data_IF_112166637277
#
_entry.id   IF_112166637277
#
_cell.length_a   1.000
_cell.length_b   1.000
_cell.length_c   1.000
_cell.angle_alpha   90.00
_cell.angle_beta   90.00
_cell.angle_gamma   90.00
#
_symmetry.space_group_name_H-M   'P 1'
#
loop_
_entity.id
_entity.type
_entity.pdbx_description
1 polymer ?
#
# COMPACT_ATOMS: atom_id res chain seq x y z
N UNK A 1 -47.67 -8.85 -33.37
CA UNK A 1 -47.83 -10.18 -32.91
C UNK A 1 -47.68 -9.90 -31.09
N UNK A 2 -48.64 -9.99 -30.75
CA UNK A 2 -48.81 -10.41 -29.33
C UNK A 2 -50.25 -10.93 -29.07
N UNK A 3 -49.89 -12.57 -28.58
CA UNK A 3 -50.80 -13.62 -28.52
C UNK A 3 -50.98 -13.82 -26.96
N UNK A 4 -51.76 -13.30 -26.22
CA UNK A 4 -52.36 -13.13 -25.16
C UNK A 4 -53.02 -14.11 -24.80
N UNK A 5 -52.64 -15.55 -24.77
CA UNK A 5 -53.41 -16.66 -24.62
C UNK A 5 -54.37 -16.72 -23.19
N UNK A 6 -55.73 -16.19 -22.89
CA UNK A 6 -56.12 -17.12 -21.80
C UNK A 6 -56.91 -18.37 -22.10
N UNK A 7 -56.57 -19.12 -20.90
CA UNK A 7 -56.77 -20.60 -20.90
C UNK A 7 -57.62 -20.50 -19.85
N UNK A 8 -59.13 -21.85 -19.66
CA UNK A 8 -60.05 -21.14 -19.02
C UNK A 8 -59.98 -22.16 -17.29
N UNK A 9 -60.50 -20.80 -16.53
CA UNK A 9 -60.92 -21.92 -14.82
C UNK A 9 -61.26 -22.84 -14.79
N UNK A 10 -60.87 -24.24 -14.76
CA UNK A 10 -61.97 -25.27 -14.55
C UNK A 10 -61.47 -26.14 -12.92
N UNK A 11 -61.13 -25.62 -11.85
CA UNK A 11 -62.14 -26.98 -11.41
C UNK A 11 -61.88 -25.69 -9.58
N UNK A 12 -63.52 -25.73 -8.93
CA UNK A 12 -63.01 -25.57 -7.25
C UNK A 12 -63.29 -26.76 -7.11
N UNK A 13 -62.33 -27.02 -5.71
CA UNK A 13 -62.22 -28.21 -5.02
C UNK A 13 -61.09 -29.21 -5.57
N UNK A 14 -59.43 -28.85 -5.32
CA UNK A 14 -58.88 -30.02 -5.02
C UNK A 14 -57.86 -28.74 -4.05
N UNK A 15 -58.02 -28.99 -2.32
CA UNK A 15 -57.66 -29.14 -1.51
C UNK A 15 -56.78 -30.21 -2.10
N UNK A 16 -54.92 -29.57 -1.82
CA UNK A 16 -53.95 -30.58 -1.73
C UNK A 16 -54.08 -30.71 -0.06
N UNK A 17 -54.66 -31.90 0.41
CA UNK A 17 -54.72 -32.07 1.64
C UNK A 17 -53.23 -32.88 1.94
N UNK A 18 -51.95 -32.16 1.82
CA UNK A 18 -50.87 -32.64 2.31
C UNK A 18 -50.82 -33.06 3.76
N UNK A 19 -51.05 -33.98 3.73
CA UNK A 19 -51.51 -34.65 5.44
C UNK A 19 -50.50 -33.91 6.41
N UNK A 20 -50.65 -33.80 7.75
CA UNK A 20 -49.94 -32.93 8.87
C UNK A 20 -49.02 -33.73 8.96
N UNK A 21 -48.86 -34.99 8.76
CA UNK A 21 -47.58 -36.02 8.46
C UNK A 21 -46.55 -35.76 7.56
N UNK A 22 -46.97 -35.35 6.31
CA UNK A 22 -45.51 -35.11 5.26
C UNK A 22 -45.68 -33.24 5.60
N UNK A 23 -46.18 -32.66 5.96
CA UNK A 23 -45.75 -31.56 6.44
C UNK A 23 -44.53 -31.35 7.40
N UNK A 24 -44.61 -32.61 8.58
CA UNK A 24 -43.91 -32.79 9.64
C UNK A 24 -42.59 -33.42 9.40
N UNK A 25 -42.63 -34.42 8.51
CA UNK A 25 -41.67 -35.02 7.95
C UNK A 25 -40.80 -34.11 6.95
N UNK A 26 -41.42 -33.20 6.41
CA UNK A 26 -40.38 -31.93 5.58
C UNK A 26 -40.20 -30.85 6.61
N UNK A 27 -40.49 -30.56 7.73
CA UNK A 27 -40.32 -29.81 8.90
C UNK A 27 -39.37 -30.21 9.77
N UNK A 28 -39.19 -31.72 9.63
CA UNK A 28 -38.22 -32.42 10.40
C UNK A 28 -36.58 -32.65 9.72
N UNK A 29 -37.34 -33.25 8.98
CA UNK A 29 -36.02 -32.92 7.23
C UNK A 29 -35.18 -31.61 7.40
N UNK A 30 -36.23 -30.21 7.14
CA UNK A 30 -35.58 -28.88 7.38
C UNK A 30 -34.31 -28.79 8.90
N UNK A 31 -35.43 -29.37 9.57
CA UNK A 31 -34.65 -29.02 10.94
C UNK A 31 -33.80 -29.66 11.54
N UNK A 32 -33.44 -30.74 10.23
CA UNK A 32 -32.25 -32.17 10.60
C UNK A 32 -30.98 -30.93 9.82
N UNK A 33 -31.98 -30.83 8.33
CA UNK A 33 -30.72 -30.19 7.52
C UNK A 33 -30.39 -28.72 8.45
N UNK A 34 -31.14 -28.04 8.97
CA UNK A 34 -30.91 -26.70 9.56
C UNK A 34 -29.82 -27.11 10.94
N UNK A 35 -30.21 -28.12 11.56
CA UNK A 35 -29.01 -28.41 12.97
C UNK A 35 -27.69 -28.72 12.02
N UNK A 36 -27.69 -29.83 11.08
CA UNK A 36 -26.26 -29.91 10.39
C UNK A 36 -25.56 -28.89 9.60
N UNK A 37 -26.38 -28.35 9.18
CA UNK A 37 -25.43 -26.54 8.60
C UNK A 37 -24.65 -25.60 9.96
N UNK A 38 -25.80 -25.94 10.92
CA UNK A 38 -25.46 -25.35 12.40
C UNK A 38 -24.14 -25.58 12.80
N UNK A 39 -23.97 -27.62 12.87
CA UNK A 39 -23.22 -28.27 13.34
C UNK A 39 -21.65 -27.96 12.55
N UNK A 40 -21.99 -28.02 11.02
CA UNK A 40 -20.95 -27.52 10.57
C UNK A 40 -20.44 -26.35 10.50
N UNK A 41 -21.32 -25.01 10.85
CA UNK A 41 -20.60 -23.70 11.04
C UNK A 41 -20.38 -23.41 12.42
N UNK A 42 -20.29 -24.08 13.34
CA UNK A 42 -20.09 -24.08 14.81
C UNK A 42 -18.73 -24.68 14.87
N UNK A 43 -18.87 -26.01 13.98
CA UNK A 43 -17.49 -26.95 13.96
C UNK A 43 -16.26 -25.64 12.74
N UNK A 44 -16.41 -25.15 11.76
CA UNK A 44 -15.98 -24.08 11.10
C UNK A 44 -15.18 -22.98 11.61
N UNK A 45 -15.91 -22.71 13.02
CA UNK A 45 -15.84 -21.28 13.61
C UNK A 45 -14.81 -21.96 14.89
N UNK A 46 -15.03 -22.84 15.80
CA UNK A 46 -14.35 -23.23 16.73
C UNK A 46 -12.76 -24.46 16.08
N UNK A 47 -12.86 -24.97 15.02
CA UNK A 47 -11.52 -24.82 13.80
C UNK A 47 -10.73 -23.81 13.33
N UNK A 48 -11.59 -22.75 12.97
CA UNK A 48 -10.77 -21.49 13.03
C UNK A 48 -10.51 -20.58 14.08
N UNK A 49 -11.21 -20.30 15.19
CA UNK A 49 -10.51 -20.21 17.02
C UNK A 49 -9.60 -21.00 17.44
N UNK A 50 -9.73 -22.62 17.01
CA UNK A 50 -8.23 -23.41 17.20
C UNK A 50 -7.06 -23.18 16.50
N UNK A 51 -7.57 -22.77 15.23
CA UNK A 51 -6.11 -22.46 14.17
C UNK A 51 -5.78 -20.97 14.46
N UNK A 52 -6.22 -20.02 15.20
CA UNK A 52 -5.92 -18.72 15.49
C UNK A 52 -5.08 -18.94 16.73
N UNK A 53 -5.71 -19.41 17.95
CA UNK A 53 -4.99 -19.69 19.28
C UNK A 53 -3.63 -20.69 18.94
N UNK A 54 -3.27 -20.88 18.41
CA UNK A 54 -1.83 -22.09 17.70
C UNK A 54 -1.18 -20.65 17.19
N UNK A 55 -1.70 -20.36 16.16
CA UNK A 55 -1.00 -19.62 15.74
C UNK A 55 -0.36 -18.08 16.15
N UNK A 56 -1.44 -17.63 16.96
CA UNK A 56 -1.14 -16.34 17.98
C UNK A 56 -0.53 -16.83 19.15
N UNK A 57 -0.91 -17.89 19.85
CA UNK A 57 -0.63 -17.99 21.07
C UNK A 57 -1.84 -17.58 22.01
N UNK A 58 -1.87 -17.51 23.10
CA UNK A 58 -2.69 -17.83 24.20
C UNK A 58 -2.67 -16.20 24.78
N UNK A 59 -1.60 -15.85 24.50
CA UNK A 59 -1.61 -13.83 25.19
C UNK A 59 -1.89 -12.81 24.07
N UNK A 60 -1.30 -13.50 22.59
CA UNK A 60 -1.90 -12.15 21.29
C UNK A 60 -3.42 -12.54 21.37
N UNK A 61 -3.54 -13.44 21.48
CA UNK A 61 -5.27 -13.83 21.56
C UNK A 61 -6.31 -12.85 22.36
N UNK A 62 -5.91 -12.95 23.21
CA UNK A 62 -6.28 -12.17 24.48
C UNK A 62 -6.18 -10.71 24.29
N UNK A 63 -5.22 -10.33 23.90
CA UNK A 63 -4.97 -8.88 23.17
C UNK A 63 -5.56 -8.47 22.44
N UNK A 64 -5.93 -9.39 21.13
CA UNK A 64 -6.30 -8.92 20.13
C UNK A 64 -8.55 -8.94 20.51
N UNK A 65 -8.42 -9.89 21.58
CA UNK A 65 -10.44 -9.85 21.77
C UNK A 65 -10.50 -8.49 22.58
N UNK A 66 -9.16 -7.86 23.87
CA UNK A 66 -9.17 -7.11 24.40
C UNK A 66 -9.06 -5.29 23.45
N UNK A 67 -8.41 -5.32 22.46
CA UNK A 67 -8.71 -4.56 21.22
C UNK A 67 -9.88 -4.42 20.75
N UNK A 68 -10.03 -5.72 20.45
CA UNK A 68 -11.61 -5.78 19.68
C UNK A 68 -12.93 -5.37 20.65
N UNK A 69 -13.18 -5.86 22.17
CA UNK A 69 -13.54 -5.08 22.60
C UNK A 69 -13.63 -3.68 22.87
N UNK A 70 -12.31 -3.09 22.96
CA UNK A 70 -12.00 -1.63 23.20
C UNK A 70 -12.72 -0.76 21.80
N UNK A 71 -12.28 -1.43 20.71
CA UNK A 71 -12.70 -0.79 19.14
C UNK A 71 -14.85 -0.63 19.26
N UNK A 72 -14.92 -2.05 20.09
CA UNK A 72 -16.50 -1.92 19.86
C UNK A 72 -17.26 -1.10 20.95
N UNK A 73 -16.62 -1.15 22.06
CA UNK A 73 -17.03 -0.46 23.30
C UNK A 73 -16.82 1.16 22.61
N UNK A 74 -15.63 1.65 22.23
CA UNK A 74 -15.43 3.20 22.15
C UNK A 74 -16.65 3.41 20.58
N UNK A 75 -16.56 2.72 19.61
CA UNK A 75 -17.75 2.66 18.62
C UNK A 75 -18.90 2.58 19.05
N UNK A 76 -19.60 2.34 20.13
CA UNK A 76 -20.67 2.57 21.09
C UNK A 76 -21.00 3.91 21.64
N UNK A 77 -19.88 4.60 22.74
CA UNK A 77 -19.90 5.79 22.52
C UNK A 77 -20.03 6.74 21.72
N UNK A 78 -19.73 6.63 20.95
CA UNK A 78 -19.68 7.17 19.45
C UNK A 78 -20.56 7.58 18.66
N UNK A 79 -21.55 6.98 19.04
CA UNK A 79 -23.14 6.53 19.06
C UNK A 79 -23.69 7.87 19.41
N UNK A 80 -23.29 8.02 20.56
CA UNK A 80 -23.99 8.98 21.72
C UNK A 80 -23.60 10.15 20.51
N UNK A 81 -25.25 11.07 20.85
CA UNK A 81 -24.98 12.70 20.37
C UNK A 81 -24.09 13.77 20.90
N UNK A 82 -23.39 13.36 22.26
CA UNK A 82 -22.67 14.42 22.42
C UNK A 82 -21.68 14.35 21.88
N UNK A 83 -21.27 12.78 22.60
CA UNK A 83 -19.83 12.48 21.79
C UNK A 83 -19.29 12.74 20.50
N UNK A 84 -20.84 12.71 19.32
CA UNK A 84 -20.16 12.55 17.88
C UNK A 84 -19.31 13.79 17.82
N UNK A 85 -21.23 14.56 18.23
CA UNK A 85 -20.90 16.16 17.88
C UNK A 85 -19.43 16.86 18.47
N UNK A 86 -18.96 16.49 19.09
CA UNK A 86 -17.35 16.92 19.92
C UNK A 86 -16.41 16.48 18.65
N UNK A 87 -16.54 15.07 18.44
CA UNK A 87 -15.28 14.32 17.57
C UNK A 87 -15.39 15.30 16.09
N UNK A 88 -16.92 15.36 15.71
CA UNK A 88 -17.10 15.79 14.62
C UNK A 88 -16.50 17.40 13.98
N UNK A 89 -16.98 18.45 15.58
CA UNK A 89 -16.34 19.92 15.95
C UNK A 89 -15.00 19.76 15.45
N UNK A 90 -13.87 18.61 16.45
CA UNK A 90 -12.68 18.24 15.97
C UNK A 90 -12.25 17.75 14.71
N UNK A 91 -13.13 16.93 14.11
CA UNK A 91 -12.28 16.90 12.62
C UNK A 91 -13.02 18.12 11.31
N UNK A 92 -13.74 18.83 12.05
CA UNK A 92 -14.14 19.98 11.26
C UNK A 92 -13.08 21.26 11.44
N UNK A 93 -12.60 22.07 12.50
CA UNK A 93 -11.37 22.16 13.29
C UNK A 93 -10.13 21.95 12.18
N UNK A 94 -9.89 20.52 12.31
CA UNK A 94 -8.57 20.05 11.48
C UNK A 94 -8.87 19.86 10.54
N UNK A 95 -10.01 20.14 10.05
CA UNK A 95 -10.56 20.14 8.28
C UNK A 95 -10.18 21.85 7.69
N UNK A 96 -10.34 22.57 8.58
CA UNK A 96 -10.15 23.94 7.96
C UNK A 96 -9.11 24.54 8.19
N UNK A 97 -8.13 23.96 9.15
CA UNK A 97 -6.74 24.17 9.31
C UNK A 97 -5.89 23.53 7.78
N UNK A 98 -6.40 22.64 7.54
CA UNK A 98 -5.80 22.44 6.31
C UNK A 98 -6.43 22.60 5.44
N UNK A 99 -7.25 23.02 5.17
CA UNK A 99 -8.12 23.69 4.02
C UNK A 99 -6.78 24.95 4.03
N UNK A 100 -7.06 26.15 4.99
CA UNK A 100 -6.43 27.13 5.18
C UNK A 100 -5.07 27.07 4.79
N UNK A 101 -4.01 25.92 5.21
CA UNK A 101 -2.78 25.85 4.31
C UNK A 101 -2.44 25.49 3.23
N UNK A 102 -3.84 24.71 2.42
CA UNK A 102 -3.46 23.64 1.16
C UNK A 102 -3.98 24.37 0.04
N UNK A 103 -5.00 25.38 0.49
CA UNK A 103 -5.70 25.80 -0.56
C UNK A 103 -5.26 27.45 -0.66
N UNK A 104 -4.48 27.93 -1.58
CA UNK A 104 -4.25 29.38 -1.15
C UNK A 104 -5.37 29.92 -1.29
N UNK A 105 -4.78 31.60 -0.59
CA UNK A 105 -6.45 32.65 -0.75
C UNK A 105 -5.27 33.29 -1.70
N UNK A 106 -6.28 33.24 -2.42
CA UNK A 106 -6.49 33.59 -3.56
C UNK A 106 -7.99 34.40 -3.77
N UNK A 107 -8.19 35.25 -4.29
CA UNK A 107 -9.58 36.02 -4.30
C UNK A 107 -9.74 36.12 -5.44
N UNK A 108 -9.84 34.38 -6.33
CA UNK A 108 -10.14 34.83 -7.93
C UNK A 108 -9.37 33.78 -8.51
N UNK A 109 -10.19 32.76 -9.56
CA UNK A 109 -9.38 31.87 -10.13
C UNK A 109 -8.47 32.67 -11.21
N UNK A 110 -7.57 32.72 -11.09
CA UNK A 110 -6.24 33.69 -11.94
C UNK A 110 -6.66 32.61 -13.22
N UNK A 111 -7.37 32.72 -14.55
CA UNK A 111 -7.35 32.43 -15.79
C UNK A 111 -5.88 32.53 -16.35
N UNK A 112 -4.86 31.80 -17.21
CA UNK A 112 -3.70 31.76 -17.52
C UNK A 112 -4.30 31.55 -18.80
N UNK A 113 -4.23 32.68 -19.85
CA UNK A 113 -4.64 32.62 -21.37
C UNK A 113 -3.48 32.24 -22.00
N UNK A 114 -2.16 31.98 -21.31
CA UNK A 114 -0.39 31.98 -22.14
C UNK A 114 -0.11 30.79 -20.57
N UNK A 115 0.87 30.28 -21.75
CA UNK A 115 1.32 29.46 -20.09
C UNK A 115 1.86 30.22 -19.24
N UNK A 116 1.58 30.10 -18.28
CA UNK A 116 2.99 31.10 -16.77
C UNK A 116 4.30 30.68 -16.73
N UNK A 117 4.93 31.93 -16.43
CA UNK A 117 6.44 30.82 -16.30
C UNK A 117 6.86 29.65 -15.23
N UNK A 118 6.32 28.36 -15.53
CA UNK A 118 6.53 27.43 -14.82
C UNK A 118 7.89 27.34 -13.74
N UNK A 119 8.78 27.84 -14.53
CA UNK A 119 9.90 28.14 -13.71
C UNK A 119 9.76 29.15 -13.01
N UNK A 120 9.74 28.34 -11.36
CA UNK A 120 9.37 29.34 -9.97
C UNK A 120 7.96 29.75 -8.65
N UNK A 121 7.44 28.19 -9.83
CA UNK A 121 5.94 27.63 -9.10
C UNK A 121 6.89 27.53 -7.32
N UNK A 122 6.04 27.60 -6.23
CA UNK A 122 6.54 27.43 -5.08
C UNK A 122 6.33 25.86 -4.83
N UNK A 123 7.63 25.41 -4.21
CA UNK A 123 7.48 23.76 -3.94
C UNK A 123 8.57 23.52 -2.68
N UNK A 124 8.53 22.38 -2.06
CA UNK A 124 9.48 22.00 -0.86
C UNK A 124 10.95 21.77 -1.57
N UNK A 125 11.91 22.60 -1.12
CA UNK A 125 12.83 22.46 -1.36
C UNK A 125 13.88 21.01 -1.37
N UNK A 126 13.40 20.26 -2.46
CA UNK A 126 13.48 18.90 -2.02
C UNK A 126 15.28 19.06 -2.60
N UNK A 127 15.71 19.69 -3.36
CA UNK A 127 17.06 19.39 -4.16
C UNK A 127 18.32 19.62 -2.75
N UNK A 128 17.80 20.16 -1.60
CA UNK A 128 18.51 20.26 -0.18
C UNK A 128 18.62 18.88 0.62
N UNK A 129 17.80 17.63 0.14
CA UNK A 129 17.63 16.87 0.34
C UNK A 129 17.23 16.52 1.60
N UNK A 130 16.32 17.54 2.46
CA UNK A 130 15.48 17.38 3.11
C UNK A 130 14.02 16.94 2.99
N UNK A 131 13.80 16.37 2.00
CA UNK A 131 12.32 15.45 2.36
C UNK A 131 12.82 14.01 1.60
N UNK A 132 12.01 13.23 2.50
CA UNK A 132 12.16 11.86 2.78
C UNK A 132 11.63 11.40 1.79
N UNK A 133 12.68 10.22 0.60
CA UNK A 133 12.05 9.59 -0.64
C UNK A 133 11.43 10.50 -1.36
N UNK A 134 10.40 10.77 -1.73
CA UNK A 134 9.64 11.70 -3.09
C UNK A 134 10.52 12.03 -4.50
N UNK A 135 11.82 12.07 -4.12
CA UNK A 135 12.79 12.39 -5.67
C UNK A 135 14.05 11.24 -5.23
N UNK A 136 13.77 10.56 -6.25
CA UNK A 136 15.12 9.50 -6.02
C UNK A 136 16.51 9.62 -6.64
N UNK A 137 16.40 10.06 -8.04
CA UNK A 137 17.80 11.03 -8.31
C UNK A 137 18.52 11.87 -8.13
N UNK A 138 17.29 13.12 -8.67
CA UNK A 138 17.42 14.85 -8.37
C UNK A 138 18.44 15.31 -9.19
N UNK A 139 19.61 14.76 -9.96
CA UNK A 139 20.61 15.12 -11.03
C UNK A 139 20.00 15.50 -12.30
N UNK A 140 20.22 17.33 -12.40
CA UNK A 140 20.07 17.41 -13.57
C UNK A 140 20.22 16.94 -14.86
N UNK A 141 21.71 15.89 -15.00
CA UNK A 141 21.67 15.42 -16.35
C UNK A 141 20.79 14.37 -16.15
N UNK A 142 20.42 13.41 -15.41
CA UNK A 142 18.99 12.38 -15.70
C UNK A 142 17.76 13.08 -15.49
N UNK A 143 17.39 14.55 -15.27
CA UNK A 143 16.53 15.55 -15.76
C UNK A 143 16.64 15.43 -17.33
N UNK A 144 17.61 16.07 -17.60
CA UNK A 144 17.86 15.99 -19.15
C UNK A 144 17.62 14.93 -20.46
N UNK A 145 18.34 13.87 -19.53
CA UNK A 145 18.30 12.81 -20.25
C UNK A 145 16.78 11.73 -20.59
N UNK A 146 15.95 12.34 -18.97
CA UNK A 146 14.71 11.96 -19.55
C UNK A 146 13.65 13.07 -19.88
N UNK A 147 14.16 14.51 -20.15
CA UNK A 147 13.31 14.95 -20.90
C UNK A 147 13.50 14.83 -22.23
N UNK A 148 14.52 14.83 -22.72
CA UNK A 148 14.97 14.10 -24.32
C UNK A 148 13.98 12.93 -24.46
N UNK A 149 14.43 12.22 -24.00
CA UNK A 149 13.31 10.59 -23.99
C UNK A 149 11.76 11.40 -23.79
N UNK A 150 11.45 12.14 -23.03
CA UNK A 150 9.92 12.43 -23.06
C UNK A 150 9.71 13.56 -24.45
N UNK A 151 10.34 14.30 -24.54
CA UNK A 151 10.09 15.34 -26.00
C UNK A 151 10.26 14.45 -27.05
N UNK A 152 10.63 13.22 -27.13
CA UNK A 152 11.11 12.29 -28.46
C UNK A 152 10.19 11.80 -28.89
N UNK A 153 9.07 10.84 -27.99
CA UNK A 153 7.71 10.09 -27.85
C UNK A 153 6.54 10.81 -26.70
N UNK A 154 6.46 12.23 -26.82
CA UNK A 154 5.47 13.10 -26.30
C UNK A 154 4.22 12.43 -26.85
N UNK A 155 3.59 12.47 -27.64
CA UNK A 155 2.64 11.72 -28.57
C UNK A 155 2.13 10.26 -28.53
N UNK A 156 3.23 9.44 -28.34
CA UNK A 156 3.09 7.96 -28.43
C UNK A 156 2.37 7.41 -27.52
N UNK A 157 1.22 6.44 -28.05
CA UNK A 157 0.47 5.97 -26.74
C UNK A 157 0.55 4.19 -27.79
N UNK A 158 1.36 3.29 -26.57
CA UNK A 158 1.75 1.74 -26.88
C UNK A 158 0.18 0.96 -27.00
N UNK A 159 -0.76 1.71 -26.54
CA UNK A 159 -2.32 0.76 -27.34
C UNK A 159 -2.45 0.83 -28.82
N UNK A 160 -1.28 0.91 -29.57
CA UNK A 160 -1.47 1.30 -30.96
C UNK A 160 0.70 0.89 -31.30
N UNK A 161 0.66 -0.42 -31.12
CA UNK A 161 2.12 -0.70 -31.24
C UNK A 161 2.74 -0.99 -32.78
N UNK A 162 1.61 -0.88 -33.89
CA UNK A 162 1.83 -0.48 -35.22
C UNK A 162 2.14 0.95 -35.16
N UNK A 163 1.58 1.49 -34.45
CA UNK A 163 1.71 2.69 -35.25
C UNK A 163 3.38 3.17 -34.28
N UNK A 164 3.36 2.77 -32.90
CA UNK A 164 4.59 2.73 -31.97
C UNK A 164 5.21 1.76 -32.29
N UNK A 165 6.16 1.39 -32.98
CA UNK A 165 6.46 0.04 -32.69
C UNK A 165 7.78 0.60 -31.95
N UNK A 166 8.61 1.29 -31.52
CA UNK A 166 9.47 1.72 -30.66
C UNK A 166 9.36 2.00 -29.56
N UNK A 167 8.18 2.17 -29.14
CA UNK A 167 8.19 2.57 -27.40
C UNK A 167 7.61 0.49 -27.25
N UNK A 168 6.71 0.29 -28.25
CA UNK A 168 6.20 -1.47 -27.85
C UNK A 168 8.36 -2.42 -27.88
N UNK A 169 8.61 -2.28 -28.53
CA UNK A 169 10.18 -2.13 -28.29
C UNK A 169 11.20 -1.56 -26.93
N UNK A 170 10.67 -0.85 -26.58
CA UNK A 170 11.61 0.12 -25.19
C UNK A 170 10.43 -0.75 -24.13
N UNK A 171 9.28 -1.05 -24.31
CA UNK A 171 8.51 -1.46 -23.12
C UNK A 171 9.20 -2.71 -22.97
N UNK A 172 9.51 -3.76 -23.93
CA UNK A 172 9.63 -5.17 -23.36
C UNK A 172 11.26 -5.32 -23.38
N UNK A 173 12.10 -4.50 -23.92
CA UNK A 173 13.17 -4.17 -23.03
C UNK A 173 13.52 -4.31 -21.72
N UNK A 174 12.58 -2.94 -21.40
CA UNK A 174 12.41 -3.12 -20.26
C UNK A 174 11.90 -4.35 -19.22
N UNK A 175 11.02 -4.52 -19.47
CA UNK A 175 10.95 -5.55 -18.56
C UNK A 175 12.04 -7.22 -18.64
N UNK A 176 12.31 -7.64 -20.17
CA UNK A 176 13.59 -8.36 -19.73
C UNK A 176 14.35 -7.95 -19.42
N UNK A 177 14.85 -6.86 -18.87
CA UNK A 177 16.40 -5.97 -18.19
C UNK A 177 15.65 -6.04 -16.86
N UNK A 178 14.07 -6.09 -16.02
CA UNK A 178 14.44 -6.37 -14.76
C UNK A 178 14.07 -7.95 -14.71
N UNK A 179 13.24 -8.71 -15.64
CA UNK A 179 13.01 -10.11 -15.49
C UNK A 179 14.70 -10.91 -14.97
N UNK A 180 15.66 -9.91 -15.85
CA UNK A 180 17.25 -10.86 -16.03
C UNK A 180 17.73 -10.61 -14.48
N UNK A 181 17.40 -8.77 -14.20
CA UNK A 181 17.90 -8.70 -12.56
C UNK A 181 17.22 -9.33 -11.74
N UNK A 182 16.07 -9.75 -11.52
CA UNK A 182 15.71 -10.91 -10.19
C UNK A 182 15.48 -12.20 -10.65
N UNK A 183 16.26 -12.78 -11.63
CA UNK A 183 16.66 -14.06 -11.60
C UNK A 183 15.46 -14.89 -12.38
N UNK A 184 14.07 -13.96 -12.88
CA UNK A 184 13.10 -14.59 -13.67
C UNK A 184 13.60 -16.04 -14.48
N UNK A 185 12.62 -17.09 -14.61
CA UNK A 185 12.65 -18.28 -15.19
C UNK A 185 12.74 -17.58 -16.81
N UNK A 186 13.12 -18.68 -17.59
CA UNK A 186 13.19 -18.32 -19.08
C UNK A 186 11.69 -18.39 -19.34
N UNK A 187 10.81 -18.70 -18.83
CA UNK A 187 9.48 -18.65 -19.26
C UNK A 187 8.78 -17.44 -18.41
N UNK A 188 9.61 -16.52 -17.30
CA UNK A 188 9.01 -15.74 -16.77
C UNK A 188 8.52 -14.18 -17.59
N UNK A 189 7.89 -13.54 -17.66
CA UNK A 189 7.18 -12.71 -18.29
C UNK A 189 6.91 -11.29 -17.35
N UNK A 190 6.22 -10.37 -18.02
CA UNK A 190 5.79 -8.92 -17.45
C UNK A 190 5.53 -7.46 -18.26
N UNK A 191 4.88 -6.90 -17.63
CA UNK A 191 4.91 -5.82 -18.45
C UNK A 191 4.80 -4.83 -17.92
N UNK A 192 4.76 -3.30 -18.28
CA UNK A 192 4.83 -2.20 -17.37
C UNK A 192 3.57 -1.64 -17.41
N UNK A 193 3.15 -1.19 -15.77
CA UNK A 193 2.29 -0.33 -15.40
C UNK A 193 2.73 0.77 -15.08
N UNK A 194 1.38 1.95 -14.82
CA UNK A 194 1.87 3.34 -14.37
C UNK A 194 2.32 3.52 -13.09
N UNK A 195 2.91 2.53 -12.12
CA UNK A 195 3.04 2.29 -10.75
C UNK A 195 3.25 1.42 -9.96
N UNK A 196 3.39 1.29 -8.35
CA UNK A 196 3.28 0.38 -7.58
C UNK A 196 1.88 0.23 -7.67
N UNK A 197 1.01 1.12 -7.24
CA UNK A 197 -0.23 0.33 -6.56
C UNK A 197 -1.10 -0.40 -7.82
N UNK A 198 -0.67 0.43 -9.60
CA UNK A 198 -1.50 -0.84 -10.25
C UNK A 198 -1.00 -1.88 -10.23
N UNK A 199 0.70 -2.18 -10.29
CA UNK A 199 1.00 -3.28 -10.29
C UNK A 199 0.84 -4.52 -9.07
N UNK A 200 0.40 -3.87 -7.98
CA UNK A 200 -0.10 -4.47 -6.82
C UNK A 200 -1.37 -5.12 -6.84
N UNK A 201 -2.46 -4.12 -7.62
CA UNK A 201 -3.95 -4.34 -8.12
C UNK A 201 -3.61 -5.39 -8.86
N UNK A 202 -2.86 -5.32 -9.83
CA UNK A 202 -2.81 -6.31 -11.03
C UNK A 202 -2.59 -7.75 -10.60
N UNK A 203 -1.41 -8.21 -9.67
CA UNK A 203 -0.84 -9.13 -9.62
C UNK A 203 -2.08 -9.69 -8.77
N UNK A 204 -2.73 -9.14 -8.00
CA UNK A 204 -3.87 -10.06 -6.82
C UNK A 204 -4.89 -9.95 -8.12
N UNK A 205 -5.34 -9.36 -9.16
CA UNK A 205 -6.64 -10.04 -9.99
C UNK A 205 -6.02 -10.93 -10.13
N UNK A 206 -4.90 -11.06 -11.24
CA UNK A 206 -3.92 -12.20 -11.88
C UNK A 206 -4.16 -13.51 -10.77
N UNK A 207 -3.75 -13.60 -9.99
CA UNK A 207 -4.13 -14.18 -8.85
C UNK A 207 -5.07 -15.13 -8.79
N UNK A 208 -6.23 -13.94 -8.53
CA UNK A 208 -7.75 -14.56 -8.00
C UNK A 208 -8.24 -15.27 -9.64
N UNK A 209 -8.05 -14.51 -10.98
CA UNK A 209 -8.62 -15.38 -11.82
C UNK A 209 -7.47 -16.51 -12.72
N UNK A 210 -6.51 -16.51 -12.44
CA UNK A 210 -5.83 -18.05 -12.21
C UNK A 210 -6.54 -18.97 -11.12
N UNK A 211 -6.54 -18.51 -9.93
CA UNK A 211 -7.22 -19.56 -8.80
C UNK A 211 -8.66 -20.04 -9.49
N UNK A 212 -9.44 -18.53 -10.17
CA UNK A 212 -10.75 -19.33 -10.35
C UNK A 212 -10.89 -20.42 -11.83
N UNK A 213 -9.90 -19.80 -12.31
CA UNK A 213 -9.56 -20.60 -14.09
C UNK A 213 -9.26 -22.29 -13.57
N UNK A 214 -8.31 -22.30 -13.22
CA UNK A 214 -7.52 -23.28 -12.82
C UNK A 214 -7.76 -23.91 -11.78
N UNK A 215 -8.54 -23.65 -10.80
CA UNK A 215 -8.81 -24.24 -9.74
C UNK A 215 -9.99 -24.44 -8.87
N UNK A 216 -11.28 -23.50 -9.59
CA UNK A 216 -12.43 -23.41 -9.10
C UNK A 216 -12.43 -22.62 -8.22
N UNK A 217 -11.44 -21.81 -7.28
CA UNK A 217 -11.99 -21.21 -6.28
C UNK A 217 -12.80 -19.43 -6.61
N UNK A 218 -14.25 -19.76 -5.51
CA UNK A 218 -15.00 -18.83 -5.59
C UNK A 218 -14.88 -17.97 -4.82
N UNK A 219 -14.06 -18.13 -3.68
CA UNK A 219 -14.06 -17.21 -2.37
C UNK A 219 -12.68 -17.58 -2.18
N UNK A 220 -11.80 -16.21 -2.91
CA UNK A 220 -10.46 -15.77 -3.14
C UNK A 220 -10.21 -15.23 -1.56
N UNK A 221 -9.11 -15.82 -1.01
CA UNK A 221 -8.50 -15.13 0.47
C UNK A 221 -6.66 -14.91 0.08
N UNK A 222 -6.51 -13.76 1.04
CA UNK A 222 -5.11 -13.35 0.64
C UNK A 222 -4.96 -13.35 1.82
N UNK A 223 -3.23 -13.98 2.56
CA UNK A 223 -2.38 -13.68 4.04
C UNK A 223 -1.55 -12.65 3.60
N UNK A 224 -1.96 -10.89 4.27
CA UNK A 224 -1.15 -10.28 4.20
C UNK A 224 -0.23 -10.16 5.38
N UNK A 225 0.79 -9.27 5.62
CA UNK A 225 0.84 -9.07 6.64
C UNK A 225 0.63 -7.31 7.31
N UNK A 226 0.81 -7.14 8.34
CA UNK A 226 0.11 -5.68 9.05
C UNK A 226 0.69 -4.75 8.38
N UNK A 227 2.23 -5.06 7.79
CA UNK A 227 3.16 -4.20 7.51
C UNK A 227 2.93 -4.02 5.83
N UNK A 228 1.81 -4.44 5.18
CA UNK A 228 2.07 -4.27 3.59
C UNK A 228 1.34 -3.02 3.08
N UNK A 229 1.71 -3.08 1.99
CA UNK A 229 1.48 -1.73 1.31
C UNK A 229 -0.07 -1.90 1.06
N UNK A 230 -1.02 -0.37 1.42
CA UNK A 230 -2.26 -0.38 1.37
C UNK A 230 -3.06 -0.55 0.24
N UNK A 231 -2.23 -0.55 -0.86
CA UNK A 231 -2.53 -1.08 -1.93
C UNK A 231 -3.40 -2.70 -2.15
N UNK A 232 -2.70 -3.78 -1.51
CA UNK A 232 -3.75 -4.74 -0.83
C UNK A 232 -4.24 -4.85 -0.85
N UNK A 233 -5.78 -3.89 0.59
CA UNK A 233 -6.38 -3.80 0.81
C UNK A 233 -7.03 -3.03 0.30
N UNK A 234 -6.54 -2.45 -0.66
CA UNK A 234 -7.78 -1.68 -1.86
C UNK A 234 -7.92 -2.60 -3.11
N UNK A 235 -7.13 -3.67 -3.34
CA UNK A 235 -7.15 -5.19 -4.08
C UNK A 235 -8.15 -5.97 -3.32
N UNK A 236 -8.13 -6.16 -2.17
CA UNK A 236 -9.24 -7.01 -1.40
C UNK A 236 -10.36 -5.91 -1.08
N UNK A 237 -10.87 -4.88 -1.16
CA UNK A 237 -12.15 -3.98 -1.85
C UNK A 237 -12.63 -4.46 -2.94
N UNK A 238 -11.63 -3.63 -4.11
CA UNK A 238 -11.75 -3.99 -5.51
C UNK A 238 -12.50 -4.93 -5.92
N UNK A 239 -11.89 -6.40 -5.57
CA UNK A 239 -11.69 -7.28 -6.31
C UNK A 239 -12.71 -8.38 -5.67
N UNK A 240 -13.09 -8.17 -4.12
CA UNK A 240 -14.05 -9.11 -3.57
C UNK A 240 -12.99 -10.29 -2.85
N UNK A 241 -11.64 -10.06 -2.48
CA UNK A 241 -10.41 -11.05 -1.58
C UNK A 241 -10.46 -10.57 -0.54
N UNK A 242 -10.71 -11.79 0.28
CA UNK A 242 -10.88 -11.76 1.68
C UNK A 242 -9.94 -11.95 2.36
N UNK A 243 -8.89 -10.67 3.28
CA UNK A 243 -8.13 -10.17 4.13
C UNK A 243 -7.62 -10.84 5.42
N UNK A 244 -6.46 -12.24 5.30
CA UNK A 244 -6.29 -12.58 7.17
C UNK A 244 -5.06 -11.49 7.00
N UNK A 245 -4.69 -10.34 8.02
CA UNK A 245 -4.09 -10.05 8.57
C UNK A 245 -3.73 -10.99 9.63
N UNK A 246 -2.17 -10.88 9.23
CA UNK A 246 -1.36 -11.20 10.20
C UNK A 246 -0.14 -10.15 10.90
N UNK A 247 -0.28 -10.14 12.08
CA UNK A 247 0.82 -9.45 12.74
C UNK A 247 1.98 -9.38 12.23
N UNK A 248 3.08 -8.13 12.42
CA UNK A 248 4.16 -8.35 12.79
C UNK A 248 4.34 -7.55 13.61
N UNK A 249 5.03 -8.42 14.65
CA UNK A 249 5.01 -7.99 15.94
C UNK A 249 6.98 -7.33 16.17
N UNK A 250 6.82 -6.35 17.41
CA UNK A 250 8.15 -5.94 17.42
C UNK A 250 8.66 -6.63 18.41
N UNK A 251 10.70 -6.80 18.53
CA UNK A 251 10.89 -5.73 17.84
C UNK A 251 11.29 -5.64 16.66
N UNK A 252 11.06 -6.71 15.45
CA UNK A 252 11.59 -7.00 14.67
C UNK A 252 10.70 -6.71 13.35
N UNK A 253 9.52 -6.58 13.52
CA UNK A 253 8.40 -5.95 12.95
C UNK A 253 8.77 -7.01 11.42
N UNK A 254 8.89 -7.86 11.51
CA UNK A 254 8.81 -8.90 10.59
C UNK A 254 7.44 -9.92 10.44
N UNK A 255 6.86 -10.32 9.45
CA UNK A 255 6.08 -11.29 9.43
C UNK A 255 6.07 -12.66 10.30
N UNK A 256 4.83 -12.60 11.34
CA UNK A 256 4.99 -14.08 12.17
C UNK A 256 4.55 -15.10 11.05
N UNK A 257 5.92 -15.66 10.57
CA UNK A 257 5.74 -16.80 9.50
C UNK A 257 5.17 -18.19 9.91
N UNK A 258 5.13 -18.33 11.22
CA UNK A 258 4.19 -19.66 11.87
C UNK A 258 3.03 -19.43 11.80
N UNK A 259 2.08 -18.26 11.89
CA UNK A 259 1.14 -17.86 11.28
C UNK A 259 0.72 -17.70 10.36
N UNK A 260 1.84 -17.59 8.91
CA UNK A 260 1.71 -17.60 8.09
C UNK A 260 1.31 -19.03 7.46
N UNK A 261 2.56 -20.02 7.86
CA UNK A 261 2.16 -20.70 7.72
C UNK A 261 0.90 -22.13 7.98
N UNK A 262 0.61 -21.71 9.20
CA UNK A 262 -0.47 -22.11 9.87
C UNK A 262 -2.12 -21.37 8.78
N UNK A 263 -1.83 -20.58 8.37
CA UNK A 263 -3.00 -20.10 7.35
C UNK A 263 -2.84 -20.02 5.76
N UNK A 264 -1.92 -20.87 5.33
CA UNK A 264 -1.47 -21.11 4.28
C UNK A 264 -1.95 -22.88 3.68
N UNK A 265 -2.06 -22.95 2.35
CA UNK A 265 -2.94 -24.37 1.89
C UNK A 265 -1.53 -24.59 0.61
N UNK A 266 -1.81 -25.84 0.25
CA UNK A 266 -1.19 -26.33 -0.92
C UNK A 266 -1.45 -25.12 -2.89
N UNK A 267 -2.40 -24.31 -1.94
CA UNK A 267 -3.27 -23.58 -3.45
C UNK A 267 -2.55 -22.15 -3.33
N UNK A 268 -1.58 -21.88 -2.37
CA UNK A 268 -1.35 -20.83 -2.20
C UNK A 268 -0.33 -20.36 -3.13
N UNK A 269 -0.62 -19.14 -3.32
CA UNK A 269 0.54 -17.94 -4.38
C UNK A 269 1.13 -17.01 -3.22
N UNK A 270 2.51 -17.29 -4.18
CA UNK A 270 3.28 -16.03 -3.35
C UNK A 270 3.36 -14.97 -4.19
N UNK A 271 3.19 -13.66 -3.96
CA UNK A 271 3.77 -12.64 -4.37
C UNK A 271 4.64 -11.26 -3.04
N UNK A 272 5.79 -10.93 -3.60
CA UNK A 272 6.92 -10.43 -3.34
C UNK A 272 6.49 -8.79 -3.53
N UNK A 273 6.30 -8.08 -2.70
CA UNK A 273 6.27 -6.58 -2.78
C UNK A 273 7.17 -6.04 -3.03
N UNK A 274 7.94 -5.69 -3.94
CA UNK A 274 9.47 -4.93 -4.24
C UNK A 274 9.37 -3.58 -4.42
N UNK A 275 8.02 -3.21 -5.39
CA UNK A 275 7.88 -1.63 -5.16
C UNK A 275 8.79 -0.51 -5.06
N UNK A 276 9.30 -0.18 -3.36
CA UNK A 276 10.21 0.57 -2.68
C UNK A 276 11.49 -0.39 -2.86
N UNK A 277 12.69 0.11 -3.00
CA UNK A 277 13.77 -0.64 -3.09
C UNK A 277 14.28 -1.43 -3.30
N UNK A 278 13.58 -2.19 -4.35
CA UNK A 278 14.16 -3.05 -5.67
C UNK A 278 15.47 -3.24 -6.16
N UNK A 279 15.31 -1.75 -6.56
CA UNK A 279 16.57 -1.89 -7.53
C UNK A 279 17.74 -1.76 -7.07
N UNK A 280 17.89 -1.73 -5.57
CA UNK A 280 18.70 -1.64 -4.86
C UNK A 280 19.14 -2.69 -4.40
N UNK A 281 17.57 -3.76 -3.67
CA UNK A 281 17.75 -4.90 -3.40
C UNK A 281 18.18 -5.70 -3.72
N UNK A 282 18.12 -5.64 -5.73
CA UNK A 282 18.57 -6.89 -6.47
C UNK A 282 20.27 -6.27 -6.80
N UNK A 283 20.60 -5.20 -6.49
CA UNK A 283 21.73 -4.74 -6.26
C UNK A 283 22.91 -5.66 -5.01
N UNK A 284 22.23 -5.36 -3.75
CA UNK A 284 22.96 -5.55 -2.46
C UNK A 284 23.76 -6.15 -2.42
N UNK A 285 23.97 -7.38 -2.85
CA UNK A 285 24.83 -8.95 -3.31
C UNK A 285 26.41 -8.35 -3.62
N UNK A 286 25.83 -8.12 -5.38
CA UNK A 286 26.60 -7.29 -5.85
C UNK A 286 27.76 -6.37 -5.29
N UNK A 287 26.96 -5.04 -4.64
CA UNK A 287 27.25 -4.13 -4.23
C UNK A 287 27.80 -4.28 -3.02
N UNK A 288 28.02 -6.07 -2.49
CA UNK A 288 28.49 -6.13 -1.43
C UNK A 288 28.23 -6.07 -0.20
N UNK A 289 26.62 -5.71 -0.15
CA UNK A 289 26.25 -5.99 1.45
C UNK A 289 25.67 -7.61 1.57
N UNK A 290 24.77 -6.98 2.41
CA UNK A 290 24.30 -8.65 3.18
C UNK A 290 22.73 -8.21 2.44
N UNK A 291 22.51 -9.90 1.70
CA UNK A 291 21.32 -10.15 0.68
C UNK A 291 20.68 -11.40 1.39
N UNK A 292 19.28 -11.39 1.53
CA UNK A 292 19.29 -12.48 1.46
C UNK A 292 17.93 -12.73 0.40
N UNK A 293 17.97 -13.90 -0.10
CA UNK A 293 17.38 -13.96 -1.72
C UNK A 293 15.96 -13.90 -1.36
N UNK A 294 15.31 -13.16 -2.28
CA UNK A 294 13.79 -12.71 -2.06
C UNK A 294 13.03 -12.54 -3.41
N UNK A 295 13.62 -13.29 -4.41
CA UNK A 295 13.45 -13.15 -5.88
C UNK A 295 12.93 -14.11 -6.21
N UNK A 296 12.84 -14.92 -7.91
CA UNK A 296 12.67 -15.98 -8.34
C UNK A 296 13.64 -17.01 -8.33
N UNK A 297 14.43 -16.77 -7.36
CA UNK A 297 15.58 -17.77 -7.05
C UNK A 297 14.92 -18.90 -5.89
N UNK A 298 13.80 -18.10 -5.66
CA UNK A 298 13.09 -18.69 -4.32
C UNK A 298 12.11 -19.62 -4.91
N UNK A 299 12.06 -20.88 -5.19
CA UNK A 299 10.75 -21.63 -5.87
C UNK A 299 9.54 -21.41 -5.73
N UNK A 300 9.27 -20.98 -4.31
CA UNK A 300 8.00 -20.73 -3.73
C UNK A 300 7.07 -19.50 -4.55
N UNK A 301 8.15 -18.02 -5.29
CA UNK A 301 7.94 -16.84 -5.42
C UNK A 301 7.33 -17.12 -6.92
N UNK A 302 5.66 -17.24 -6.85
CA UNK A 302 5.44 -17.06 -8.40
C UNK A 302 4.81 -15.91 -8.70
N UNK A 303 5.12 -14.52 -8.27
CA UNK A 303 5.20 -13.43 -8.75
C UNK A 303 5.64 -12.42 -7.89
N UNK A 304 6.49 -11.38 -8.62
CA UNK A 304 7.14 -10.03 -7.80
C UNK A 304 5.73 -8.88 -8.16
N UNK A 305 5.95 -7.90 -7.80
CA UNK A 305 5.41 -6.57 -8.20
C UNK A 305 6.54 -6.21 -8.86
N UNK A 306 5.93 -6.46 -10.23
CA UNK A 306 6.32 -6.15 -11.53
C UNK A 306 5.51 -6.48 -12.71
N UNK A 307 3.73 -6.12 -11.89
CA UNK A 307 2.88 -6.19 -13.18
C UNK A 307 2.39 -7.64 -14.37
N UNK A 308 1.34 -7.67 -14.45
CA UNK A 308 0.61 -8.25 -15.65
C UNK A 308 -1.15 -8.91 -15.20
N UNK A 309 -2.06 -8.40 -16.26
CA UNK A 309 -3.02 -9.87 -16.48
C UNK A 309 -3.66 -9.26 -17.20
N UNK A 310 -4.46 -10.23 -18.43
CA UNK A 310 -5.04 -10.07 -19.57
C UNK A 310 -6.99 -10.31 -19.70
N UNK A 311 -7.74 -9.46 -20.49
CA UNK A 311 -8.68 -9.99 -20.73
C UNK A 311 -9.57 -9.86 -22.14
N UNK A 312 -10.74 -10.60 -22.46
CA UNK A 312 -11.44 -10.60 -24.03
C UNK A 312 -12.67 -9.98 -23.52
N UNK A 313 -13.79 -9.53 -24.43
CA UNK A 313 -13.83 -9.50 -25.56
C UNK A 313 -14.39 -8.28 -26.66
N UNK A 314 -14.38 -8.50 -27.83
CA UNK A 314 -13.94 -7.18 -28.98
C UNK A 314 -12.05 -7.89 -29.54
N UNK A 315 -11.73 -7.33 -30.28
CA UNK A 315 -10.58 -7.79 -30.21
C UNK A 315 -9.48 -6.19 -29.55
N UNK A 316 -10.15 -5.81 -28.11
CA UNK A 316 -9.39 -4.88 -27.21
C UNK A 316 -9.11 -5.57 -26.01
N UNK A 317 -7.73 -5.64 -26.39
CA UNK A 317 -6.70 -6.53 -25.43
C UNK A 317 -5.76 -5.62 -25.08
N UNK A 318 -5.97 -5.57 -23.37
CA UNK A 318 -5.05 -4.45 -22.31
C UNK A 318 -3.93 -5.42 -21.61
N UNK A 319 -2.75 -4.55 -21.31
CA UNK A 319 -1.94 -5.75 -20.60
C UNK A 319 -2.41 -5.22 -19.21
N UNK A 320 -2.74 -4.49 -18.60
CA UNK A 320 -2.70 -3.61 -17.35
C UNK A 320 -4.59 -2.94 -17.50
N UNK A 321 -4.70 -2.26 -16.24
CA UNK A 321 -5.83 -1.20 -16.00
C UNK A 321 -6.12 -0.59 -17.29
N UNK A 322 -5.30 0.39 -17.75
CA UNK A 322 -5.55 1.48 -18.37
C UNK A 322 -5.45 0.48 -20.09
N UNK A 323 -6.28 1.52 -20.79
CA UNK A 323 -6.41 1.34 -22.02
C UNK A 323 -5.16 2.30 -22.88
N UNK A 324 -5.41 3.64 -23.68
CA UNK A 324 -4.20 4.05 -23.82
C UNK A 324 -3.15 4.64 -22.54
N UNK A 325 -2.14 4.73 -22.71
CA UNK A 325 -0.90 5.42 -21.98
C UNK A 325 -0.18 6.37 -22.44
N UNK A 326 1.01 6.98 -21.69
CA UNK A 326 1.63 7.64 -22.29
C UNK A 326 3.40 6.97 -22.41
N UNK A 327 3.63 6.69 -23.71
CA UNK A 327 4.29 6.24 -23.91
C UNK A 327 5.97 6.89 -23.73
N UNK A 328 5.68 8.05 -23.70
CA UNK A 328 6.73 9.06 -23.66
C UNK A 328 7.41 8.45 -21.36
N UNK A 329 6.69 8.02 -20.77
CA UNK A 329 7.20 7.52 -19.51
C UNK A 329 7.76 5.65 -19.65
N UNK A 330 7.62 5.13 -20.58
CA UNK A 330 8.53 3.95 -20.98
C UNK A 330 9.52 4.62 -21.57
N UNK A 331 9.97 5.36 -22.32
CA UNK A 331 10.48 5.93 -23.19
C UNK A 331 11.89 6.38 -22.40
N UNK A 332 11.41 7.33 -20.86
CA UNK A 332 11.84 7.87 -19.98
C UNK A 332 12.63 6.84 -19.40
N UNK A 333 11.63 5.77 -19.01
CA UNK A 333 11.64 4.69 -17.80
C UNK A 333 13.17 3.68 -18.73
N UNK A 334 13.05 3.61 -19.83
CA UNK A 334 14.30 2.57 -20.65
C UNK A 334 15.63 3.58 -20.83
N UNK A 335 15.00 4.85 -21.17
CA UNK A 335 15.97 6.13 -21.77
C UNK A 335 17.28 5.98 -19.81
N UNK A 336 16.41 6.28 -18.57
CA UNK A 336 17.30 5.96 -17.26
C UNK A 336 17.75 4.65 -17.13
N UNK A 337 17.19 3.74 -17.38
CA UNK A 337 18.03 1.87 -17.34
C UNK A 337 19.46 1.80 -18.13
N UNK A 338 19.26 2.22 -19.48
CA UNK A 338 20.23 2.38 -20.58
C UNK A 338 21.34 3.36 -19.95
N UNK A 339 20.71 4.54 -19.58
CA UNK A 339 21.86 5.68 -19.44
C UNK A 339 22.55 4.95 -17.61
N UNK A 340 21.87 4.50 -17.11
CA UNK A 340 22.89 4.08 -15.21
C UNK A 340 23.13 2.71 -15.96
N UNK A 341 22.64 1.92 -16.58
CA UNK A 341 23.44 0.75 -16.64
C UNK A 341 23.34 0.13 -15.49
N UNK A 342 24.59 -0.77 -15.31
CA UNK A 342 24.71 -1.77 -14.14
C UNK A 342 25.33 -1.43 -13.20
N UNK A 343 26.59 -0.48 -13.40
CA UNK A 343 27.62 0.15 -12.45
C UNK A 343 27.03 1.67 -12.05
N UNK A 344 25.94 2.32 -12.74
CA UNK A 344 25.00 3.51 -12.33
C UNK A 344 24.10 3.07 -10.99
N UNK A 345 23.58 1.54 -11.56
CA UNK A 345 22.85 1.42 -9.79
C UNK A 345 23.23 0.64 -8.64
N UNK A 346 24.41 0.18 -9.33
CA UNK A 346 25.91 -0.36 -8.24
C UNK A 346 26.23 0.56 -7.27
N UNK A 347 26.71 1.98 -8.11
CA UNK A 347 27.16 3.06 -7.19
C UNK A 347 25.84 3.49 -6.55
N UNK A 348 25.04 3.92 -6.99
CA UNK A 348 23.61 4.56 -6.12
C UNK A 348 23.49 3.34 -5.23
N UNK A 349 23.27 2.20 -5.10
CA UNK A 349 23.26 1.08 -4.07
C UNK A 349 23.61 1.41 -3.15
N UNK A 350 25.60 1.60 -3.11
CA UNK A 350 26.58 1.82 -2.09
C UNK A 350 26.18 3.02 -1.59
N UNK A 351 25.21 3.68 -2.21
CA UNK A 351 25.21 5.37 -1.64
C UNK A 351 24.05 5.32 -0.64
N UNK A 352 23.36 4.63 -1.42
CA UNK A 352 21.54 5.12 -0.81
C UNK A 352 21.50 3.46 0.46
N UNK A 353 22.29 3.08 0.17
CA UNK A 353 21.96 1.61 1.59
C UNK A 353 23.21 1.33 2.75
N UNK A 354 24.56 2.23 1.92
CA UNK A 354 25.50 2.56 3.02
C UNK A 354 25.20 3.88 3.72
N UNK A 355 24.53 4.77 3.44
CA UNK A 355 23.73 5.67 3.84
C UNK A 355 22.96 5.17 5.31
N UNK A 356 21.74 4.78 4.99
CA UNK A 356 20.69 4.31 6.05
C UNK A 356 21.36 3.59 7.39
N UNK A 357 22.37 3.08 7.25
CA UNK A 357 23.21 1.90 8.18
C UNK A 357 24.49 2.70 9.16
N UNK A 358 24.92 3.09 8.44
CA UNK A 358 25.72 4.62 8.84
C UNK A 358 24.74 5.35 10.09
N UNK A 359 23.52 5.67 9.65
CA UNK A 359 22.17 6.52 10.08
C UNK A 359 21.79 5.83 11.70
N UNK A 360 21.17 3.94 11.39
CA UNK A 360 20.77 3.39 12.15
C UNK A 360 21.99 3.15 12.99
N UNK A 361 23.50 3.21 12.86
CA UNK A 361 24.37 2.86 13.89
C UNK A 361 24.24 4.45 14.52
N UNK A 362 24.16 5.47 14.32
CA UNK A 362 24.49 6.58 14.52
C UNK A 362 23.12 6.67 15.43
N UNK A 363 21.69 6.38 15.73
CA UNK A 363 20.57 6.04 16.95
C UNK A 363 20.81 5.37 17.48
N UNK A 364 21.57 4.09 17.11
CA UNK A 364 21.72 2.86 18.12
C UNK A 364 22.67 3.83 18.68
N UNK A 365 23.89 4.67 18.71
CA UNK A 365 24.67 5.09 20.02
C UNK A 365 24.53 6.33 20.56
N UNK A 366 24.92 6.43 21.62
CA UNK A 366 24.60 7.74 22.38
C UNK A 366 25.46 9.00 21.38
N UNK A 367 24.76 10.30 21.73
CA UNK A 367 23.93 10.75 22.47
C UNK A 367 22.26 9.97 22.06
N UNK A 368 21.92 10.18 20.90
CA UNK A 368 20.71 9.62 20.05
C UNK A 368 20.18 8.53 20.89
N UNK A 369 20.85 7.43 21.09
CA UNK A 369 19.83 6.18 21.94
C UNK A 369 19.76 6.04 23.03
N UNK A 370 19.30 7.29 23.78
CA UNK A 370 19.22 7.83 25.21
C UNK A 370 17.34 8.00 24.60
N UNK A 371 17.90 8.96 23.98
CA UNK A 371 15.62 9.24 23.19
C UNK A 371 15.04 8.51 21.97
N UNK A 372 16.17 8.10 21.07
CA UNK A 372 15.57 7.10 19.62
C UNK A 372 15.96 5.77 19.68
N UNK A 373 15.14 5.40 19.45
CA UNK A 373 15.05 4.41 19.04
C UNK A 373 14.69 3.50 17.66
N UNK A 374 15.75 2.73 16.90
CA UNK A 374 15.54 2.26 15.60
C UNK A 374 14.40 1.00 15.43
N UNK A 375 13.88 1.38 14.86
CA UNK A 375 12.17 0.40 14.60
C UNK A 375 12.96 -1.08 13.85
N UNK A 376 13.06 -1.68 14.34
CA UNK A 376 13.44 -3.30 13.09
C UNK A 376 15.03 -2.81 13.52
N UNK A 377 15.55 -4.06 12.28
CA UNK A 377 16.69 -3.49 11.62
C UNK A 377 16.74 -3.64 9.86
N UNK A 378 16.40 -2.11 9.18
CA UNK A 378 16.34 -1.58 8.28
C UNK A 378 17.11 -2.65 7.41
N UNK A 379 17.19 -3.20 6.46
CA UNK A 379 17.56 -3.82 5.28
C UNK A 379 18.14 -2.62 3.80
N UNK A 380 17.41 -2.20 3.34
CA UNK A 380 17.59 -1.29 2.36
C UNK A 380 17.49 0.20 2.67
N UNK A 381 16.93 0.97 1.98
CA UNK A 381 16.88 2.67 1.53
C UNK A 381 15.91 3.22 2.84
N UNK A 382 15.11 2.58 3.69
CA UNK A 382 14.32 3.33 4.63
C UNK A 382 15.02 2.89 5.92
N UNK A 383 14.80 3.84 7.10
CA UNK A 383 15.22 3.98 8.42
C UNK A 383 13.44 4.18 9.10
N UNK A 384 13.45 3.84 9.85
CA UNK A 384 12.01 4.39 10.74
C UNK A 384 12.56 4.24 12.54
N UNK A 385 12.55 5.20 13.13
CA UNK A 385 12.87 5.44 15.23
C UNK A 385 11.80 5.56 15.34
N UNK A 386 11.66 5.66 16.25
CA UNK A 386 10.59 6.03 17.37
C UNK A 386 11.16 6.23 18.97
N UNK A 387 9.94 6.62 19.91
CA UNK A 387 10.74 6.98 20.87
C UNK A 387 9.93 6.87 22.11
N UNK A 388 10.66 6.78 23.00
CA UNK A 388 9.82 6.39 24.49
C UNK A 388 9.76 7.68 25.87
N UNK A 389 10.83 8.19 25.32
CA UNK A 389 11.09 9.46 26.33
C UNK A 389 10.76 10.68 25.40
N UNK A 390 10.30 11.17 24.37
CA UNK A 390 10.44 12.34 23.73
C UNK A 390 8.71 12.02 23.04
N UNK A 391 7.96 13.15 22.67
CA UNK A 391 7.12 13.75 22.13
C UNK A 391 7.63 13.54 20.37
N UNK A 392 7.23 12.28 19.34
CA UNK A 392 7.49 12.28 18.00
C UNK A 392 6.96 13.36 17.54
N UNK A 393 6.05 14.25 17.87
CA UNK A 393 5.06 14.50 16.75
C UNK A 393 5.46 16.24 17.11
N UNK A 394 5.90 16.14 18.23
CA UNK A 394 6.72 18.04 18.01
C UNK A 394 8.24 17.76 17.55
N UNK A 395 9.10 16.69 17.67
CA UNK A 395 10.03 16.27 17.38
C UNK A 395 10.01 16.64 15.22
N UNK A 396 8.44 16.17 14.90
CA UNK A 396 8.60 16.48 13.70
C UNK A 396 8.46 17.62 13.25
N UNK A 397 7.64 18.24 14.29
CA UNK A 397 6.96 19.64 13.92
C UNK A 397 8.58 20.82 13.88
N UNK A 398 9.10 20.26 14.71
CA UNK A 398 10.23 21.12 14.67
C UNK A 398 11.27 20.65 13.71
N UNK A 399 11.34 19.31 13.16
CA UNK A 399 12.09 19.15 11.94
C UNK A 399 11.32 19.60 10.83
N UNK A 400 10.35 19.67 10.64
CA UNK A 400 9.30 20.91 9.46
C UNK A 400 9.81 22.21 9.96
N UNK A 401 9.85 22.96 10.76
CA UNK A 401 10.36 24.16 11.25
C UNK A 401 12.03 24.38 10.60
N UNK A 402 13.01 23.41 10.52
CA UNK A 402 14.04 23.45 10.21
C UNK A 402 14.15 22.35 8.23
N UNK A 403 13.10 22.71 8.05
CA UNK A 403 12.58 22.52 6.11
C UNK A 403 12.52 20.54 6.00
N UNK A 404 12.62 19.77 6.91
CA UNK A 404 12.24 18.14 6.96
C UNK A 404 11.29 18.21 6.73
N UNK A 405 11.06 17.22 5.71
CA UNK A 405 9.70 16.79 5.32
C UNK A 405 9.66 15.39 5.48
N UNK A 406 9.79 14.54 6.84
CA UNK A 406 9.86 13.30 7.30
C UNK A 406 8.19 12.58 7.03
N UNK A 407 8.23 11.26 6.73
CA UNK A 407 7.24 10.58 6.87
C UNK A 407 7.05 10.13 8.18
N UNK A 408 5.65 10.60 8.99
CA UNK A 408 5.04 10.12 10.05
C UNK A 408 4.36 8.40 10.34
N UNK A 409 4.62 7.88 10.85
CA UNK A 409 3.94 6.35 10.91
C UNK A 409 3.22 5.79 11.84
N UNK A 410 2.08 5.27 12.41
CA UNK A 410 1.26 4.80 13.29
C UNK A 410 1.89 3.59 13.27
N UNK A 411 1.38 3.05 14.69
CA UNK A 411 1.26 1.42 15.28
C UNK A 411 2.37 0.80 15.01
N UNK A 412 3.81 1.22 15.51
CA UNK A 412 3.88 2.19 16.41
C UNK A 412 3.80 4.04 16.45
N UNK A 413 3.28 5.04 16.76
CA UNK A 413 4.37 5.85 16.77
C UNK A 413 5.69 6.26 16.25
N UNK A 414 6.03 6.32 15.31
CA UNK A 414 7.42 6.73 14.56
C UNK A 414 7.61 7.84 13.19
N UNK A 415 8.99 7.90 12.87
CA UNK A 415 8.94 8.67 12.00
C UNK A 415 9.99 7.55 10.85
N UNK A 416 9.87 7.93 10.01
CA UNK A 416 10.56 6.88 8.86
C UNK A 416 11.57 8.35 8.04
N UNK A 417 12.52 8.16 7.63
CA UNK A 417 13.42 8.67 6.49
C UNK A 417 13.79 7.39 5.31
N UNK A 418 13.11 8.11 4.21
CA UNK A 418 13.84 7.15 2.70
C UNK A 418 14.91 7.63 2.17
N UNK A 419 16.10 7.48 2.28
CA UNK A 419 17.13 7.89 1.71
C UNK A 419 17.49 7.65 0.07
N UNK A 420 17.04 8.74 -0.30
CA UNK A 420 17.40 8.61 -1.58
C UNK A 420 18.56 9.51 -2.21
N UNK A 421 18.94 9.66 -3.22
CA UNK A 421 20.66 10.46 -3.73
C UNK A 421 20.58 11.79 -3.02
N UNK A 422 19.28 12.64 -2.79
CA UNK A 422 19.56 14.00 -2.35
C UNK A 422 19.63 13.94 -0.94
N UNK A 423 18.90 12.95 -0.65
CA UNK A 423 18.82 13.17 1.24
C UNK A 423 19.74 12.14 1.67
N UNK A 424 20.62 11.31 0.92
CA UNK A 424 22.35 11.14 1.00
C UNK A 424 22.81 12.01 1.71
N UNK A 425 22.80 13.12 0.66
CA UNK A 425 23.20 14.32 0.78
C UNK A 425 23.87 14.95 2.16
N UNK A 426 22.37 15.26 2.99
CA UNK A 426 21.67 15.67 4.29
C UNK A 426 21.93 14.80 5.36
N UNK A 427 22.98 13.58 5.22
CA UNK A 427 22.55 12.36 6.51
C UNK A 427 23.13 13.10 7.56
N UNK A 428 24.25 13.99 7.81
CA UNK A 428 25.05 14.85 8.83
C UNK A 428 23.76 15.75 9.39
N UNK A 429 23.48 16.84 8.46
CA UNK A 429 22.85 17.74 9.28
C UNK A 429 21.58 17.24 9.51
N UNK A 430 20.77 15.67 9.07
CA UNK A 430 19.72 15.47 9.74
C UNK A 430 20.25 14.67 11.38
N UNK A 431 21.13 13.92 11.36
CA UNK A 431 22.04 13.49 12.67
C UNK A 431 22.08 14.49 13.69
N UNK A 432 22.64 15.60 13.00
CA UNK A 432 22.79 16.75 14.15
C UNK A 432 21.58 17.80 14.63
N UNK A 433 19.86 17.65 13.44
CA UNK A 433 19.16 18.20 13.79
C UNK A 433 18.39 17.49 14.73
N UNK A 434 19.08 15.76 14.52
CA UNK A 434 18.48 14.78 15.75
C UNK A 434 18.99 15.01 17.38
N UNK A 435 19.89 15.49 17.41
CA UNK A 435 20.53 15.40 18.69
C UNK A 435 20.09 16.93 19.52
N UNK A 436 20.05 17.77 18.94
CA UNK A 436 19.27 18.60 19.42
C UNK A 436 17.57 18.48 19.76
N UNK A 437 16.85 17.68 20.10
CA UNK A 437 15.62 17.84 20.48
C UNK A 437 14.65 19.14 21.01
N UNK A 438 15.95 20.30 21.29
CA UNK A 438 14.75 21.38 22.16
C UNK A 438 13.46 21.21 23.20
N UNK A 439 12.98 22.14 24.21
CA UNK A 439 12.32 22.17 25.54
C UNK A 439 11.23 21.86 24.30
N UNK A 440 10.13 21.27 25.33
CA UNK A 440 9.03 20.45 25.11
C UNK A 440 7.63 21.30 25.06
N UNK A 441 7.38 22.52 25.18
CA UNK A 441 5.90 23.63 25.37
C UNK A 441 5.28 23.83 24.19
N UNK A 442 4.02 23.18 23.84
CA UNK A 442 3.68 23.60 22.81
C UNK A 442 2.64 22.54 21.91
N UNK A 443 1.99 22.81 21.56
CA UNK A 443 0.60 21.15 21.01
C UNK A 443 0.98 21.10 19.39
N UNK A 444 1.21 20.23 18.47
CA UNK A 444 1.64 20.07 17.37
C UNK A 444 0.92 20.62 15.97
N UNK A 445 1.79 20.84 15.10
CA UNK A 445 0.62 21.68 14.22
C UNK A 445 0.23 21.39 12.99
N UNK A 446 -0.68 21.66 11.97
CA UNK A 446 -0.98 21.49 10.94
C UNK A 446 -1.43 19.61 10.88
N UNK A 447 -0.59 19.29 9.54
CA UNK A 447 -1.22 17.91 9.27
C UNK A 447 -1.02 16.94 10.28
N UNK A 448 0.14 17.36 11.52
CA UNK A 448 0.89 16.36 12.26
C UNK A 448 0.02 16.16 13.74
N UNK A 449 -1.22 17.46 13.56
CA UNK A 449 -2.42 17.24 14.91
C UNK A 449 -3.16 15.64 14.06
N UNK A 450 -3.02 15.59 12.88
CA UNK A 450 -4.03 14.87 12.35
C UNK A 450 -3.57 13.25 12.76
N UNK A 451 -2.05 12.83 12.46
CA UNK A 451 -1.40 12.02 13.02
C UNK A 451 -1.72 11.42 14.75
N UNK A 452 -1.74 12.91 15.25
CA UNK A 452 -2.11 12.32 17.06
C UNK A 452 -3.10 12.04 16.95
N UNK A 453 -4.00 13.14 16.41
CA UNK A 453 -5.39 12.77 16.33
C UNK A 453 -6.32 11.30 16.26
N UNK A 454 -6.03 10.69 14.39
CA UNK A 454 -5.76 9.70 14.66
C UNK A 454 -5.32 8.74 15.08
N UNK A 455 -3.86 8.53 15.46
CA UNK A 455 -3.75 7.35 16.47
C UNK A 455 -4.14 7.69 17.75
N UNK A 456 -4.90 8.24 18.23
CA UNK A 456 -5.91 8.59 19.45
C UNK A 456 -7.51 7.71 19.16
N UNK A 457 -7.68 7.61 18.29
CA UNK A 457 -8.98 7.44 17.80
C UNK A 457 -9.18 5.83 17.52
N UNK A 458 -9.49 5.06 18.41
CA UNK A 458 -9.76 3.65 17.82
C UNK A 458 -10.87 3.18 16.67
N UNK A 459 -11.36 4.33 15.94
CA UNK A 459 -12.97 4.12 15.29
C UNK A 459 -12.88 4.78 13.65
N UNK A 460 -12.20 3.53 12.95
CA UNK A 460 -11.67 3.66 11.47
C UNK A 460 -12.93 4.37 10.60
N UNK A 461 -14.19 5.17 11.29
CA UNK A 461 -15.15 6.04 10.73
C UNK A 461 -15.14 7.46 10.94
N UNK A 462 -13.86 7.59 11.60
CA UNK A 462 -13.42 9.19 11.45
C UNK A 462 -12.45 9.72 10.85
N UNK A 463 -11.56 8.32 10.70
CA UNK A 463 -10.50 8.63 9.82
C UNK A 463 -10.78 8.71 8.73
N UNK A 464 -11.64 7.81 8.32
CA UNK A 464 -12.43 8.04 6.96
C UNK A 464 -13.50 9.30 6.12
N UNK A 465 -13.94 9.85 7.70
CA UNK A 465 -14.22 11.04 7.67
C UNK A 465 -13.46 12.44 7.21
N UNK A 466 -12.25 11.84 7.95
CA UNK A 466 -11.01 12.83 7.77
C UNK A 466 -10.06 12.73 6.41
N UNK A 467 -10.53 11.35 5.87
CA UNK A 467 -9.69 11.11 4.30
C UNK A 467 -10.62 11.87 3.46
N UNK A 468 -11.64 11.58 3.21
CA UNK A 468 -12.75 12.23 3.06
C UNK A 468 -12.43 14.34 2.45
N UNK A 469 -12.39 14.28 3.73
CA UNK A 469 -12.62 15.92 3.78
C UNK A 469 -10.98 16.76 3.11
N UNK A 470 -10.13 15.83 3.71
CA UNK A 470 -8.75 15.93 2.80
C UNK A 470 -9.09 16.06 1.17
N UNK A 471 -9.01 14.90 0.73
CA UNK A 471 -9.28 14.64 -0.46
C UNK A 471 -10.26 15.87 -1.08
N UNK A 472 -11.36 15.97 -0.70
CA UNK A 472 -12.19 17.07 -1.35
C UNK A 472 -11.48 18.80 -1.38
N UNK A 473 -10.89 18.89 0.05
CA UNK A 473 -10.05 20.01 0.02
C UNK A 473 -9.01 20.29 -1.22
N UNK A 474 -8.25 19.10 -1.38
CA UNK A 474 -7.35 19.15 -2.90
C UNK A 474 -7.72 19.46 -3.87
N UNK A 475 -9.12 19.70 -4.02
CA UNK A 475 -10.10 19.81 -5.44
C UNK A 475 -10.69 21.38 -4.98
N UNK A 476 -10.36 22.24 -3.90
CA UNK A 476 -11.25 23.43 -3.76
C UNK A 476 -10.48 24.25 -4.60
N UNK A 477 -11.00 24.94 -5.50
CA UNK A 477 -10.29 25.75 -6.66
C UNK A 477 -11.08 27.47 -6.45
#
# INVERSE_FOLDING_TARGET
>A
MTGQFWLPLQNPHIEIQLSSMFIQQITEVLSSIGGFTCLVYISSWMHRAFLRLRGRGLAQSIQTVYQGARKWVWGMTLRLPKARKEVDAQVAESLDKLAAKLVPEHTGLQRYTTIPKLSGMEHVRWEDGRVSGAVYHGRDEMAELQTRAYHAFAVANPIHPDVFPGIRKMEAEVVSMVLRMFHAPVHGAGTCMSGGTESILAACLSAREKGSAERGIRNPEMILPSTAHPAFRKAGYYFGIKIHEVECPAPTYQVNTRAVSIAMCNRTLLHVDCCVGSFMAAMLQKAGFDAVPFDFQLPGVTSSSYSVVLYRTSVYVSQGMLGSRAGALIAGCWATMMGQGEAGYLDACREMVGCPRRFETALRSAPLSNDLQAVGKPFSTVVAFTSTTLNLWKLADKLISRGWHLNALQDPPAIHVAFTRPVVKAEAQLLKDLKEPGSEKGTPGGSLALYGVAGSLPNEGVLVQLGKGYLDTLYRA
#
